data_IF_871272227162
#
_entry.id   IF_871272227162
#
_cell.length_a   1.000
_cell.length_b   1.000
_cell.length_c   1.000
_cell.angle_alpha   90.00
_cell.angle_beta   90.00
_cell.angle_gamma   90.00
#
_symmetry.space_group_name_H-M   'P 1'
#
loop_
_entity.id
_entity.type
_entity.pdbx_description
1 polymer ?
#
# COMPACT_ATOMS: atom_id res chain seq x y z
N UNK A 1 17.24 19.57 -7.23
CA UNK A 1 18.07 18.29 -6.70
C UNK A 1 19.26 19.00 -5.15
N UNK A 2 20.01 20.45 -5.91
CA UNK A 2 21.04 20.94 -5.02
C UNK A 2 20.20 21.45 -4.08
N UNK A 3 19.46 21.66 -3.41
CA UNK A 3 18.74 22.65 -2.57
C UNK A 3 18.05 21.41 -1.92
N UNK A 4 17.50 20.11 -2.28
CA UNK A 4 17.08 19.29 -1.06
C UNK A 4 18.23 18.41 -0.52
N UNK A 5 17.74 18.74 0.88
CA UNK A 5 18.55 18.33 1.94
C UNK A 5 18.99 16.86 1.96
N UNK A 6 17.93 16.15 1.24
CA UNK A 6 18.08 14.70 1.10
C UNK A 6 18.72 14.21 0.05
N UNK A 7 19.24 15.28 -0.82
CA UNK A 7 19.82 14.95 -2.33
C UNK A 7 21.01 13.94 -1.83
N UNK A 8 21.79 13.98 -1.16
CA UNK A 8 23.23 12.99 -0.51
C UNK A 8 22.68 11.82 -0.55
N UNK A 9 21.71 11.26 0.57
CA UNK A 9 21.38 10.19 0.73
C UNK A 9 20.06 9.64 -0.26
N UNK A 10 19.77 10.42 -1.36
CA UNK A 10 19.27 10.14 -2.53
C UNK A 10 20.24 9.15 -3.33
N UNK A 11 21.35 9.50 -3.68
CA UNK A 11 22.16 9.28 -4.60
C UNK A 11 22.51 7.99 -3.94
N UNK A 12 23.22 8.09 -2.67
CA UNK A 12 23.69 6.95 -1.98
C UNK A 12 22.66 5.58 -2.09
N UNK A 13 21.74 5.74 -1.92
CA UNK A 13 20.09 4.73 -1.99
C UNK A 13 20.08 4.44 -3.10
N UNK A 14 19.99 5.28 -3.62
CA UNK A 14 19.59 5.04 -5.38
C UNK A 14 20.85 4.01 -6.15
N UNK A 15 21.99 4.34 -6.07
CA UNK A 15 23.46 3.52 -5.81
C UNK A 15 23.76 2.28 -5.97
N UNK A 16 22.78 1.42 -4.83
CA UNK A 16 22.98 0.42 -4.54
C UNK A 16 22.74 -0.31 -5.39
N UNK A 17 22.64 -1.87 -5.00
CA UNK A 17 22.19 -3.36 -5.78
C UNK A 17 20.49 -3.14 -5.58
N UNK A 18 19.90 -2.66 -4.32
CA UNK A 18 19.04 -2.69 -3.80
C UNK A 18 18.23 -1.36 -2.61
N UNK A 19 17.79 -0.61 -2.48
CA UNK A 19 17.60 0.13 -1.48
C UNK A 19 16.17 -0.07 -0.73
N UNK A 20 15.44 -1.44 -0.99
CA UNK A 20 14.26 -1.92 -0.80
C UNK A 20 14.34 -2.60 1.01
N UNK A 21 13.62 -1.69 1.79
CA UNK A 21 13.60 -2.61 3.41
C UNK A 21 11.79 -3.02 3.43
N UNK A 22 11.62 -3.44 4.19
CA UNK A 22 10.49 -3.88 4.65
C UNK A 22 10.26 -4.21 6.42
N UNK A 23 9.22 -3.12 6.59
CA UNK A 23 8.58 -3.52 8.17
C UNK A 23 7.13 -3.85 8.21
N UNK A 24 7.40 -4.80 9.34
CA UNK A 24 5.90 -5.38 9.79
C UNK A 24 5.92 -5.22 11.07
N UNK A 25 4.29 -4.79 11.33
CA UNK A 25 3.96 -4.27 13.00
C UNK A 25 2.56 -4.76 12.82
N UNK A 26 1.80 -5.02 14.21
CA UNK A 26 0.90 -5.77 14.82
C UNK A 26 -0.06 -4.59 14.93
N UNK A 27 -1.21 -4.44 13.93
CA UNK A 27 -1.98 -3.62 14.44
C UNK A 27 -3.34 -4.06 14.92
N UNK A 28 -4.00 -3.02 15.60
CA UNK A 28 -5.22 -3.18 16.79
C UNK A 28 -6.16 -2.89 15.73
N UNK A 29 -7.01 -3.32 15.17
CA UNK A 29 -8.08 -3.09 14.06
C UNK A 29 -9.14 -3.69 14.99
N UNK A 30 -9.51 -3.61 16.10
CA UNK A 30 -10.44 -4.01 16.79
C UNK A 30 -12.16 -2.99 16.49
N UNK A 31 -11.82 -1.78 16.55
CA UNK A 31 -12.84 -0.49 16.10
C UNK A 31 -13.27 -0.72 14.84
N UNK A 32 -12.09 -1.04 14.09
CA UNK A 32 -12.44 -1.16 12.53
C UNK A 32 -13.19 -2.30 12.27
N UNK A 33 -13.27 -3.37 12.87
CA UNK A 33 -13.87 -4.90 12.39
C UNK A 33 -15.09 -4.61 13.72
N UNK A 34 -15.02 -3.35 14.89
CA UNK A 34 -16.78 -3.85 15.12
C UNK A 34 -17.44 -2.66 14.29
N UNK A 35 -16.90 -1.52 13.81
CA UNK A 35 -17.47 -0.89 12.95
C UNK A 35 -18.30 -1.19 12.04
N UNK A 36 -17.52 -1.92 10.76
CA UNK A 36 -17.52 -2.85 9.81
C UNK A 36 -18.73 -3.87 9.94
N UNK A 37 -18.71 -4.21 11.24
CA UNK A 37 -19.53 -5.87 11.75
C UNK A 37 -20.71 -5.16 11.56
N UNK A 38 -20.93 -3.94 12.78
CA UNK A 38 -22.75 -3.18 12.92
C UNK A 38 -23.05 -2.21 11.87
N UNK A 39 -22.06 -2.03 10.57
CA UNK A 39 -22.91 -1.11 9.84
C UNK A 39 -22.66 -1.91 7.97
N UNK A 40 -22.68 -3.19 8.24
CA UNK A 40 -22.36 -4.34 7.18
C UNK A 40 -21.69 -3.49 5.97
N UNK A 41 -20.34 -3.84 6.84
CA UNK A 41 -19.37 -2.63 5.81
C UNK A 41 -18.19 -3.35 5.59
N UNK A 42 -17.18 -3.37 4.61
CA UNK A 42 -16.40 -4.60 3.83
C UNK A 42 -15.04 -3.82 4.97
N UNK A 43 -14.51 -4.57 5.61
CA UNK A 43 -13.16 -4.35 6.34
C UNK A 43 -12.01 -4.15 5.19
N UNK A 44 -12.14 -5.00 4.38
CA UNK A 44 -11.04 -4.33 3.27
C UNK A 44 -11.07 -3.08 2.72
N UNK A 45 -12.38 -2.76 2.26
CA UNK A 45 -12.46 -1.02 1.62
C UNK A 45 -11.95 -0.17 2.93
N UNK A 46 -12.42 -0.35 3.96
CA UNK A 46 -12.38 0.63 4.87
C UNK A 46 -10.81 0.25 5.24
N UNK A 47 -10.17 -0.40 5.56
CA UNK A 47 -9.13 -0.39 5.93
C UNK A 47 -8.17 -0.01 4.87
N UNK A 48 -8.13 0.02 3.44
CA UNK A 48 -7.46 0.56 2.05
C UNK A 48 -7.81 1.82 2.31
N UNK A 49 -9.29 2.43 2.52
CA UNK A 49 -9.00 3.87 2.34
C UNK A 49 -8.42 4.73 3.17
N UNK A 50 -8.87 4.40 4.83
CA UNK A 50 -8.01 4.36 5.80
C UNK A 50 -5.90 4.51 5.39
N UNK A 51 -5.46 3.37 5.06
CA UNK A 51 -3.90 3.70 5.28
C UNK A 51 -3.91 4.22 3.85
N UNK A 52 -4.37 3.91 2.48
CA UNK A 52 -4.14 5.52 1.58
C UNK A 52 -4.25 6.46 2.15
N UNK A 53 -5.12 7.12 2.46
CA UNK A 53 -5.34 8.64 2.79
C UNK A 53 -4.16 9.15 4.13
N UNK A 54 -3.21 7.78 5.12
CA UNK A 54 -2.36 8.39 5.69
C UNK A 54 -1.11 8.28 4.77
N UNK A 55 -0.95 7.30 3.79
CA UNK A 55 0.20 6.95 3.05
C UNK A 55 0.18 8.66 2.27
N UNK A 56 -1.00 9.01 1.67
CA UNK A 56 -0.84 10.34 0.88
C UNK A 56 -0.88 11.62 1.95
N UNK A 57 -0.97 11.60 3.34
CA UNK A 57 -0.44 12.81 4.41
C UNK A 57 1.24 12.97 4.01
N UNK A 58 1.74 11.92 4.08
CA UNK A 58 3.36 12.19 4.09
C UNK A 58 4.05 12.07 3.02
N UNK A 59 4.66 12.83 2.12
CA UNK A 59 5.42 13.76 1.23
C UNK A 59 5.53 12.30 0.63
N UNK A 60 7.50 11.24 1.59
CA UNK A 60 7.91 10.44 0.94
C UNK A 60 7.36 9.21 0.69
N UNK A 61 6.08 8.97 0.75
CA UNK A 61 5.32 7.97 0.15
C UNK A 61 4.68 7.90 -1.03
N UNK A 62 4.43 9.93 -1.84
CA UNK A 62 4.22 9.89 -3.13
C UNK A 62 5.51 10.26 -4.09
N UNK A 63 6.84 10.04 -3.09
CA UNK A 63 7.96 10.28 -3.94
C UNK A 63 8.44 9.16 -4.74
N UNK A 64 8.60 9.11 -6.30
CA UNK A 64 9.32 8.21 -6.94
C UNK A 64 10.64 8.67 -8.05
N UNK A 65 10.96 7.69 -8.50
CA UNK A 65 12.50 7.90 -9.55
C UNK A 65 11.23 8.29 -11.00
N UNK A 66 12.06 9.28 -11.86
CA UNK A 66 11.36 9.57 -13.05
C UNK A 66 12.55 9.88 -13.82
N UNK A 67 13.38 9.42 -14.58
CA UNK A 67 14.54 9.49 -15.38
C UNK A 67 15.92 9.57 -14.76
N UNK A 68 15.93 8.87 -13.32
CA UNK A 68 17.12 8.88 -12.16
C UNK A 68 16.96 9.99 -11.77
N UNK A 69 15.85 10.85 -12.04
CA UNK A 69 15.77 11.67 -10.67
C UNK A 69 14.67 12.12 -9.67
N UNK A 70 14.16 12.30 -9.08
CA UNK A 70 13.29 12.02 -7.58
C UNK A 70 12.51 12.88 -8.10
N UNK A 71 10.94 12.39 -7.79
CA UNK A 71 9.73 13.27 -8.72
C UNK A 71 8.90 13.22 -7.16
N UNK A 72 8.19 14.25 -6.99
CA UNK A 72 6.78 14.26 -6.17
C UNK A 72 6.04 14.19 -6.75
N UNK A 73 4.92 13.42 -6.25
CA UNK A 73 3.09 13.27 -7.04
C UNK A 73 2.67 14.46 -5.60
N UNK A 74 1.55 15.01 -6.28
CA UNK A 74 0.78 15.82 -5.38
C UNK A 74 -0.29 15.01 -4.81
N UNK A 75 -0.91 13.63 -5.39
CA UNK A 75 -1.57 12.37 -4.83
C UNK A 75 -0.81 11.49 -5.69
N UNK A 76 -1.31 9.73 -4.92
CA UNK A 76 -0.90 8.42 -5.14
C UNK A 76 -2.45 8.18 -5.14
N UNK A 77 -2.29 7.23 -6.10
CA UNK A 77 -3.72 6.02 -6.25
C UNK A 77 -3.57 4.84 -5.85
N UNK A 78 -4.32 3.90 -5.91
CA UNK A 78 -4.16 2.62 -5.19
C UNK A 78 -4.45 1.56 -6.76
N UNK A 79 -3.40 0.12 -6.68
CA UNK A 79 -3.77 -0.59 -7.17
C UNK A 79 -3.77 -2.27 -5.77
N UNK A 80 -4.94 -2.90 -5.52
CA UNK A 80 -4.89 -3.85 -5.25
C UNK A 80 -5.11 -4.99 -6.13
N UNK A 81 -5.20 -6.12 -4.87
CA UNK A 81 -5.20 -7.46 -5.36
C UNK A 81 -6.50 -8.03 -4.93
N UNK A 82 -7.45 -8.71 -5.85
CA UNK A 82 -8.62 -9.32 -5.96
C UNK A 82 -8.55 -10.93 -6.20
N UNK A 83 -8.61 -11.72 -5.19
CA UNK A 83 -8.86 -13.41 -5.04
C UNK A 83 -9.83 -13.35 -5.95
N UNK A 84 -10.04 -14.39 -7.14
CA UNK A 84 -10.91 -14.58 -8.31
C UNK A 84 -11.64 -16.19 -8.10
N UNK A 85 -12.50 -16.03 -8.81
CA UNK A 85 -13.31 -17.48 -8.76
C UNK A 85 -12.43 -18.78 -9.50
N UNK A 86 -11.24 -18.77 -9.89
CA UNK A 86 -10.35 -19.23 -11.01
C UNK A 86 -9.48 -19.69 -10.45
N UNK A 87 -9.07 -19.56 -8.69
CA UNK A 87 -8.26 -19.79 -8.23
C UNK A 87 -6.47 -19.18 -8.51
N UNK A 88 -7.13 -17.33 -8.78
CA UNK A 88 -5.39 -16.59 -8.94
C UNK A 88 -5.98 -15.33 -8.46
N UNK A 89 -5.54 -14.58 -8.32
CA UNK A 89 -5.87 -13.09 -8.40
C UNK A 89 -4.99 -12.07 -9.78
N UNK A 90 -6.24 -11.05 -9.62
CA UNK A 90 -5.90 -10.07 -10.57
C UNK A 90 -6.07 -8.60 -9.57
N UNK A 91 -5.08 -7.86 -10.82
CA UNK A 91 -5.05 -6.52 -10.00
C UNK A 91 -5.92 -5.60 -10.67
N UNK A 92 -6.20 -5.00 -9.38
CA UNK A 92 -7.13 -3.75 -10.07
C UNK A 92 -6.91 -2.52 -9.38
N UNK A 93 -6.87 -1.01 -9.84
CA UNK A 93 -6.67 0.11 -9.60
C UNK A 93 -8.11 0.97 -9.31
N UNK A 94 -7.53 2.08 -8.16
CA UNK A 94 -8.41 3.05 -8.71
C UNK A 94 -8.14 4.20 -8.14
N UNK A 95 -8.59 5.57 -8.39
CA UNK A 95 -8.52 6.76 -7.96
C UNK A 95 -8.62 6.94 -6.32
N UNK A 96 -7.63 7.81 -5.71
CA UNK A 96 -7.85 8.13 -4.31
C UNK A 96 -9.05 9.76 -4.25
N UNK A 97 -9.96 9.39 -3.70
CA UNK A 97 -11.24 10.28 -3.91
C UNK A 97 -11.90 10.64 -2.29
N UNK A 98 -13.08 10.78 -2.24
CA UNK A 98 -13.95 10.94 -0.87
C UNK A 98 -14.12 9.50 -0.61
N UNK A 99 -14.60 9.46 0.74
CA UNK A 99 -14.63 7.91 1.04
C UNK A 99 -15.65 7.36 0.20
N UNK A 100 -17.05 7.78 0.35
CA UNK A 100 -17.99 7.48 -0.20
C UNK A 100 -17.87 7.25 -1.68
N UNK A 101 -17.41 8.20 -2.60
CA UNK A 101 -17.43 7.60 -3.69
C UNK A 101 -15.87 6.52 -3.78
N UNK A 102 -15.03 6.53 -3.24
CA UNK A 102 -13.93 5.47 -3.07
C UNK A 102 -14.27 4.09 -2.84
N UNK A 103 -15.27 4.18 -1.75
CA UNK A 103 -15.71 2.88 -1.36
C UNK A 103 -16.95 2.07 -2.37
N UNK A 104 -17.77 3.38 -3.41
CA UNK A 104 -18.26 2.79 -4.29
C UNK A 104 -17.42 1.94 -5.25
N UNK A 105 -16.67 2.87 -5.65
CA UNK A 105 -15.69 2.73 -6.83
C UNK A 105 -14.98 0.65 -6.66
N UNK A 106 -14.40 0.66 -5.37
CA UNK A 106 -13.58 0.15 -5.15
C UNK A 106 -14.65 -1.54 -5.10
N UNK A 107 -15.70 -1.50 -4.19
CA UNK A 107 -16.88 -2.36 -4.32
C UNK A 107 -17.14 -3.31 -5.62
N UNK A 108 -17.44 -2.07 -6.87
CA UNK A 108 -17.88 -2.25 -7.62
C UNK A 108 -16.76 -2.99 -8.64
N UNK A 109 -15.71 -2.49 -8.16
CA UNK A 109 -14.13 -3.51 -9.13
C UNK A 109 -14.01 -4.35 -8.37
N UNK A 110 -14.09 -4.78 -7.25
CA UNK A 110 -13.81 -6.29 -6.54
C UNK A 110 -14.62 -7.47 -7.08
N UNK A 111 -16.14 -6.55 -7.32
CA UNK A 111 -17.24 -7.76 -7.05
C UNK A 111 -16.79 -7.90 -9.24
N UNK A 112 -16.57 -7.32 -9.78
CA UNK A 112 -16.66 -7.84 -10.81
C UNK A 112 -15.05 -8.41 -11.30
N UNK A 113 -13.93 -8.31 -10.71
CA UNK A 113 -12.90 -8.75 -10.73
C UNK A 113 -12.71 -9.84 -10.17
N UNK A 114 -13.81 -10.29 -9.44
CA UNK A 114 -14.16 -12.75 -8.77
C UNK A 114 -14.12 -13.01 -9.75
N UNK A 115 -15.12 -12.39 -10.85
CA UNK A 115 -15.44 -13.31 -12.20
C UNK A 115 -14.33 -13.01 -13.81
N UNK A 116 -13.63 -12.10 -13.24
CA UNK A 116 -12.54 -11.80 -14.41
C UNK A 116 -11.91 -12.96 -14.46
N UNK A 117 -11.38 -13.66 -16.11
CA UNK A 117 -10.56 -14.82 -16.10
C UNK A 117 -9.12 -14.35 -16.79
N UNK A 118 -8.59 -12.58 -17.18
CA UNK A 118 -7.61 -12.22 -17.24
C UNK A 118 -7.07 -11.76 -15.98
N UNK A 119 -5.93 -12.03 -15.98
CA UNK A 119 -5.30 -11.46 -15.08
C UNK A 119 -4.52 -10.36 -14.84
N UNK A 120 -4.57 -9.67 -15.82
CA UNK A 120 -3.81 -8.29 -16.74
C UNK A 120 -4.86 -7.58 -18.03
N UNK A 121 -6.04 -7.25 -17.83
CA UNK A 121 -6.74 -6.46 -18.13
C UNK A 121 -6.02 -5.19 -18.78
N UNK A 122 -6.32 -5.49 -20.22
CA UNK A 122 -6.22 -3.77 -20.94
C UNK A 122 -5.87 -2.45 -20.31
N UNK A 123 -6.61 -2.39 -18.90
CA UNK A 123 -6.18 -1.07 -18.30
C UNK A 123 -5.87 -1.44 -17.23
N UNK A 124 -4.71 -2.39 -16.83
CA UNK A 124 -3.77 -2.65 -16.68
C UNK A 124 -2.52 -1.95 -16.46
N UNK A 125 -2.68 -0.61 -16.47
CA UNK A 125 -1.42 -0.05 -16.69
C UNK A 125 -0.17 -0.21 -15.70
N UNK A 126 0.45 -1.12 -15.90
CA UNK A 126 1.76 -1.64 -15.24
C UNK A 126 3.23 -0.34 -15.36
N UNK A 127 2.97 0.32 -16.27
CA UNK A 127 3.58 1.63 -16.28
C UNK A 127 3.89 2.61 -15.19
N UNK A 128 2.27 2.69 -14.41
CA UNK A 128 1.91 3.60 -13.73
C UNK A 128 3.06 3.89 -12.73
N UNK A 129 3.55 4.72 -12.06
CA UNK A 129 4.05 4.66 -10.75
C UNK A 129 3.66 5.73 -9.42
N UNK A 130 2.53 6.64 -9.96
CA UNK A 130 1.43 7.18 -8.97
C UNK A 130 0.54 6.30 -8.50
N UNK A 131 1.02 4.99 -8.15
CA UNK A 131 -0.09 4.46 -7.18
C UNK A 131 1.02 3.72 -5.90
N UNK A 132 0.64 2.88 -5.19
CA UNK A 132 0.31 2.02 -4.05
C UNK A 132 -0.02 0.85 -4.06
N UNK A 133 1.18 -0.20 -4.08
CA UNK A 133 0.44 -1.50 -4.29
C UNK A 133 -0.13 -2.08 -2.73
N UNK A 134 -1.21 -2.44 -2.83
CA UNK A 134 -2.08 -3.96 -2.11
C UNK A 134 -1.95 -4.75 -2.04
N UNK A 135 -1.24 -5.81 -1.11
CA UNK A 135 -0.96 -7.00 -1.40
C UNK A 135 -1.58 -7.43 -0.27
N UNK A 136 -3.18 -8.19 -0.09
CA UNK A 136 -3.25 -9.40 1.08
C UNK A 136 -3.72 -10.58 0.98
N UNK A 137 -2.89 -10.87 2.28
CA UNK A 137 -2.79 -12.28 2.50
C UNK A 137 -4.08 -13.25 3.65
N UNK A 138 -5.43 -12.62 3.65
CA UNK A 138 -6.19 -12.95 4.43
C UNK A 138 -6.26 -14.76 5.11
N UNK A 139 -5.62 -14.95 4.61
CA UNK A 139 -5.80 -16.56 4.81
C UNK A 139 -4.78 -16.71 6.00
N UNK A 140 -3.90 -16.38 6.69
CA UNK A 140 -2.84 -16.74 7.42
C UNK A 140 -2.18 -15.51 7.84
N UNK A 141 -1.92 -15.26 9.70
CA UNK A 141 -1.68 -14.85 9.92
C UNK A 141 -0.12 -14.66 10.57
N UNK A 142 0.64 -13.61 9.83
CA UNK A 142 1.63 -13.76 9.30
C UNK A 142 2.86 -12.88 10.25
N UNK A 143 3.81 -13.21 10.68
CA UNK A 143 4.53 -12.45 10.86
C UNK A 143 5.34 -11.30 10.57
N UNK A 144 5.84 -11.91 9.83
CA UNK A 144 7.03 -11.15 8.71
C UNK A 144 6.61 -11.62 7.30
N UNK A 145 6.46 -10.72 6.21
CA UNK A 145 6.46 -11.36 5.10
C UNK A 145 7.30 -10.27 4.12
N UNK A 146 8.03 -10.34 2.82
CA UNK A 146 9.13 -10.04 2.23
C UNK A 146 8.20 -9.73 0.66
N UNK A 147 8.23 -8.87 0.11
CA UNK A 147 7.71 -8.87 -1.54
C UNK A 147 9.07 -8.65 -2.86
N UNK A 148 8.58 -8.98 -3.81
CA UNK A 148 9.41 -9.31 -4.82
C UNK A 148 10.21 -8.20 -5.11
N UNK A 149 11.69 -8.08 -5.38
CA UNK A 149 11.78 -7.18 -5.90
C UNK A 149 12.37 -7.27 -7.64
N UNK A 150 12.19 -6.30 -8.19
CA UNK A 150 11.78 -6.20 -9.66
C UNK A 150 13.33 -5.60 -9.57
N UNK A 151 13.68 -6.77 -10.97
CA UNK A 151 15.48 -6.37 -11.52
C UNK A 151 15.10 -6.05 -13.14
N UNK A 152 16.10 -4.86 -13.34
CA UNK A 152 16.17 -4.92 -15.06
C UNK A 152 16.73 -5.86 -15.77
N UNK A 153 17.09 -5.78 -17.11
CA UNK A 153 17.83 -6.69 -18.17
C UNK A 153 18.92 -7.21 -17.91
N UNK A 154 19.78 -6.18 -16.70
CA UNK A 154 21.03 -6.18 -16.27
C UNK A 154 21.57 -7.12 -14.70
N UNK A 155 19.93 -7.18 -14.16
CA UNK A 155 20.18 -7.85 -12.90
C UNK A 155 20.25 -6.88 -11.98
N UNK A 156 19.82 -5.74 -12.07
CA UNK A 156 20.25 -4.61 -11.22
C UNK A 156 18.73 -4.20 -10.78
N UNK A 157 18.23 -3.72 -9.49
CA UNK A 157 17.26 -3.58 -9.35
C UNK A 157 16.53 -2.05 -10.29
N UNK A 158 15.27 -2.17 -9.76
CA UNK A 158 14.21 -1.30 -11.18
C UNK A 158 14.22 -0.21 -9.94
N UNK A 159 14.89 0.70 -10.34
CA UNK A 159 14.59 1.63 -9.39
C UNK A 159 13.28 2.97 -9.76
N UNK A 160 13.16 2.57 -10.81
CA UNK A 160 11.28 3.66 -11.06
C UNK A 160 10.35 2.38 -10.80
N UNK A 161 10.47 1.52 -10.41
CA UNK A 161 8.99 0.36 -10.22
C UNK A 161 9.76 0.12 -8.55
N UNK A 162 10.93 0.05 -7.98
CA UNK A 162 11.34 -0.64 -6.60
C UNK A 162 11.08 0.99 -6.15
N UNK A 163 11.09 1.97 -6.20
CA UNK A 163 10.60 3.01 -5.45
C UNK A 163 8.61 3.07 -5.25
N UNK A 164 7.91 2.59 -5.53
CA UNK A 164 6.51 2.15 -5.55
C UNK A 164 6.28 1.72 -4.29
N UNK A 165 5.77 2.25 -3.27
CA UNK A 165 5.63 1.26 -2.07
C UNK A 165 4.53 0.69 -2.50
N UNK A 166 4.58 -0.57 -1.42
CA UNK A 166 3.83 -1.76 -1.54
C UNK A 166 3.58 -1.70 -0.01
N UNK A 167 2.36 -2.22 0.62
CA UNK A 167 1.48 -2.35 1.61
C UNK A 167 0.42 -3.64 1.57
N UNK A 168 0.84 -4.25 2.50
CA UNK A 168 0.07 -5.56 2.82
C UNK A 168 -0.42 -5.77 3.95
N UNK A 169 -1.65 -6.46 4.30
CA UNK A 169 -1.73 -7.28 5.74
C UNK A 169 -2.11 -8.51 5.66
N UNK A 170 -1.97 -9.25 6.58
CA UNK A 170 -2.44 -10.85 6.57
C UNK A 170 -4.51 -10.77 7.19
N UNK A 171 -4.28 -12.18 7.91
CA UNK A 171 -5.39 -12.57 8.81
C UNK A 171 -5.38 -11.79 10.29
N UNK A 172 -6.42 -11.23 10.72
CA UNK A 172 -6.71 -10.72 11.92
C UNK A 172 -7.27 -11.79 12.95
N UNK A 173 -6.69 -11.80 13.74
CA UNK A 173 -6.77 -12.76 14.78
C UNK A 173 -7.26 -11.90 15.93
N UNK A 174 -7.94 -12.97 16.99
CA UNK A 174 -8.49 -12.62 18.34
C UNK A 174 -7.33 -12.91 19.66
N UNK A 175 -6.96 -11.84 20.24
CA UNK A 175 -6.06 -11.88 21.32
C UNK A 175 -6.20 -11.16 22.34
N UNK A 176 -7.04 -11.35 23.58
CA UNK A 176 -7.32 -11.28 24.81
C UNK A 176 -8.75 -10.07 24.52
N UNK A 177 -9.47 -10.69 23.93
CA UNK A 177 -10.95 -9.33 23.39
C UNK A 177 -10.13 -8.52 22.20
N UNK A 178 -9.49 -8.49 21.83
CA UNK A 178 -8.91 -7.54 20.83
C UNK A 178 -8.66 -8.17 19.30
N UNK A 179 -9.07 -7.87 18.22
CA UNK A 179 -8.38 -8.52 16.72
C UNK A 179 -7.07 -7.82 16.85
N UNK A 180 -6.02 -7.77 16.39
CA UNK A 180 -4.83 -7.71 16.07
C UNK A 180 -4.56 -8.52 14.58
N UNK A 181 -3.55 -8.01 13.95
CA UNK A 181 -2.99 -8.09 12.39
C UNK A 181 -2.09 -7.84 12.00
N UNK A 182 -0.94 -8.50 11.43
CA UNK A 182 0.20 -7.62 10.92
C UNK A 182 -0.03 -7.37 9.14
N UNK A 183 0.57 -5.78 9.66
CA UNK A 183 0.69 -5.15 8.64
C UNK A 183 2.35 -5.30 8.32
N UNK A 184 2.48 -5.06 7.01
CA UNK A 184 3.99 -4.43 5.99
C UNK A 184 4.12 -3.32 5.12
N UNK A 185 4.91 -2.91 5.30
CA UNK A 185 4.94 -1.90 4.25
C UNK A 185 6.57 -2.03 3.91
N UNK A 186 6.84 -2.06 2.28
CA UNK A 186 7.51 -2.00 1.47
C UNK A 186 8.22 -0.95 1.35
N UNK A 187 9.50 -0.18 1.17
CA UNK A 187 9.31 1.29 0.63
C UNK A 187 10.94 1.38 0.68
N UNK A 188 11.49 2.68 -0.58
CA UNK A 188 12.76 2.47 -0.75
C UNK A 188 13.16 3.07 0.23
N UNK A 189 14.60 2.85 0.72
CA UNK A 189 15.19 4.07 1.81
C UNK A 189 15.92 5.25 0.93
N UNK A 190 15.46 5.41 0.01
CA UNK A 190 15.93 6.44 -0.92
C UNK A 190 15.19 7.68 -0.74
N UNK A 191 14.17 7.32 -0.31
CA UNK A 191 12.82 7.96 -0.04
C UNK A 191 12.08 8.36 1.44
N UNK A 192 12.40 7.08 1.83
CA UNK A 192 11.38 6.56 3.14
C UNK A 192 12.53 6.32 4.52
N UNK A 193 12.74 6.97 5.79
CA UNK A 193 13.62 6.31 6.76
C UNK A 193 12.55 6.23 7.49
N UNK A 194 12.85 5.68 8.67
CA UNK A 194 12.77 5.08 9.49
C UNK A 194 11.63 5.51 10.74
N UNK A 195 11.96 6.92 10.39
CA UNK A 195 10.79 8.08 11.41
C UNK A 195 9.56 8.38 10.42
N UNK A 196 9.64 8.53 9.09
CA UNK A 196 8.39 8.21 8.61
C UNK A 196 7.42 7.11 8.56
N UNK A 197 8.41 6.47 8.26
CA UNK A 197 7.71 4.74 8.09
C UNK A 197 7.12 4.60 9.96
N UNK A 198 7.73 4.84 10.31
CA UNK A 198 7.12 4.68 11.85
C UNK A 198 6.03 6.01 12.19
N UNK A 199 5.99 6.55 11.64
CA UNK A 199 4.91 7.71 11.33
C UNK A 199 3.44 7.14 10.89
N UNK A 200 3.40 6.58 9.85
CA UNK A 200 2.73 6.16 9.23
C UNK A 200 2.04 4.66 9.50
N UNK A 201 2.51 4.02 10.18
CA UNK A 201 2.07 3.10 11.11
C UNK A 201 1.17 3.46 12.75
N UNK A 202 1.74 4.76 12.95
CA UNK A 202 0.93 5.20 14.03
C UNK A 202 0.22 5.86 13.41
N UNK A 203 -0.06 6.68 12.85
CA UNK A 203 -1.11 7.31 11.85
C UNK A 203 -2.09 6.36 10.92
N UNK A 204 -2.18 5.93 10.65
CA UNK A 204 -2.91 4.74 10.16
C UNK A 204 -3.37 4.01 11.45
N UNK A 205 -2.77 3.45 12.78
CA UNK A 205 -3.46 2.94 13.68
C UNK A 205 -4.10 3.97 14.68
N UNK A 206 -3.77 5.20 14.47
CA UNK A 206 -4.85 6.79 15.16
C UNK A 206 -6.16 6.61 14.02
N UNK A 207 -6.19 6.38 12.73
CA UNK A 207 -7.37 6.83 11.76
C UNK A 207 -8.35 5.22 12.07
N UNK A 208 -7.49 4.34 12.19
CA UNK A 208 -8.59 3.11 12.25
C UNK A 208 -9.21 3.21 14.05
N UNK A 209 -8.29 3.42 15.02
CA UNK A 209 -9.39 3.93 16.31
C UNK A 209 -10.19 5.00 16.27
N UNK A 210 -10.16 6.19 15.54
CA UNK A 210 -10.97 7.24 15.43
C UNK A 210 -12.62 6.57 14.73
N UNK A 211 -11.68 5.91 13.68
CA UNK A 211 -13.45 5.85 12.70
C UNK A 211 -13.36 7.29 11.69
N UNK A 212 -12.55 7.85 11.37
CA UNK A 212 -12.73 9.23 11.20
C UNK A 212 -12.52 8.99 9.25
N UNK A 213 -13.31 9.03 8.69
CA UNK A 213 -13.70 9.12 7.00
C UNK A 213 -13.99 10.03 6.72
N UNK A 214 -13.91 11.05 6.92
CA UNK A 214 -14.54 12.83 6.64
C UNK A 214 -13.31 13.65 5.95
N UNK A 215 -12.28 12.72 6.27
CA UNK A 215 -10.79 13.32 5.18
C UNK A 215 -10.70 12.64 3.91
#
# INVERSE_FOLDING_TARGET
MDTWNRAELFREFIGMTTSIYDMTVRMDVTNLINYCKENGKSFFINYLYLALRELNAIPEFRMRVHNGEPYLYNRVDCSFTVANNYGYFVNRSTEFTDYKTFYQNVSTIAEKAKNEKNTHPENSDLSRTDLIYFSVIPWVDYQSMTLPVLTNPHGTSDQTYNTVPCIGWGKYVEENGRFKMSMHIKVSHAFVDGKPLADEFNNIQTAIAQLDFSK
#
